data_IF_550267536658
#
_entry.id   IF_550267536658
#
_cell.length_a   1.000
_cell.length_b   1.000
_cell.length_c   1.000
_cell.angle_alpha   90.00
_cell.angle_beta   90.00
_cell.angle_gamma   90.00
#
_symmetry.space_group_name_H-M   'P 1'
#
loop_
_entity.id
_entity.type
_entity.pdbx_description
1 polymer ?
#
# COMPACT_ATOMS: atom_id res chain seq x y z
N UNK A 1 21.89 -17.15 24.30
CA UNK A 1 20.29 -17.09 23.63
C UNK A 1 20.49 -15.58 22.84
N UNK A 2 20.13 -15.75 21.67
CA UNK A 2 20.27 -14.26 20.67
C UNK A 2 18.82 -14.01 20.89
N UNK A 3 18.33 -13.12 21.23
CA UNK A 3 17.07 -11.81 21.12
C UNK A 3 16.76 -11.33 19.81
N UNK A 4 15.65 -12.44 18.97
CA UNK A 4 15.66 -12.50 17.84
C UNK A 4 14.58 -10.81 17.92
N UNK A 5 15.11 -10.12 16.78
CA UNK A 5 14.39 -8.37 17.17
C UNK A 5 12.63 -8.77 16.79
N UNK A 6 11.91 -8.26 16.86
CA UNK A 6 10.48 -8.49 16.81
C UNK A 6 10.43 -8.12 15.28
N UNK A 7 9.57 -8.49 14.29
CA UNK A 7 9.56 -8.13 13.06
C UNK A 7 9.33 -6.80 12.88
N UNK A 8 10.00 -5.86 11.86
CA UNK A 8 9.38 -4.82 11.82
C UNK A 8 8.22 -4.62 11.15
N UNK A 9 7.54 -3.85 11.85
CA UNK A 9 5.92 -3.18 11.57
C UNK A 9 6.09 -2.82 9.51
N UNK A 10 6.14 -3.68 9.34
CA UNK A 10 5.84 -2.97 7.54
C UNK A 10 4.92 -3.17 7.16
N UNK A 11 4.39 -1.71 6.65
CA UNK A 11 3.09 -1.53 6.38
C UNK A 11 3.20 -1.07 5.27
N UNK A 12 3.11 -1.55 3.78
CA UNK A 12 2.91 -1.01 2.74
C UNK A 12 2.15 -1.27 1.54
N UNK A 13 1.30 -0.54 0.86
CA UNK A 13 0.21 -0.84 -0.51
C UNK A 13 0.34 -1.21 -1.80
N UNK A 14 -0.01 -2.05 -2.58
CA UNK A 14 0.67 -1.58 -3.75
C UNK A 14 -0.27 -0.90 -4.66
N UNK A 15 0.58 0.05 -5.66
CA UNK A 15 0.04 1.11 -6.67
C UNK A 15 0.27 0.06 -8.02
N UNK A 16 -0.80 -0.42 -8.68
CA UNK A 16 -0.57 -1.06 -9.94
C UNK A 16 0.41 -0.50 -11.26
N UNK A 17 0.02 -0.56 -12.18
CA UNK A 17 0.81 0.17 -13.60
C UNK A 17 -0.30 1.08 -13.64
N UNK A 18 -1.56 0.69 -13.49
CA UNK A 18 -2.42 1.53 -13.54
C UNK A 18 -2.88 2.84 -13.32
N UNK A 19 -2.32 2.84 -11.82
CA UNK A 19 -2.72 3.66 -10.99
C UNK A 19 -3.58 3.15 -9.83
N UNK A 20 -4.34 2.10 -9.70
CA UNK A 20 -4.85 1.76 -9.04
C UNK A 20 -4.12 1.24 -7.55
N UNK A 21 -4.81 1.48 -6.39
CA UNK A 21 -4.51 1.13 -5.10
C UNK A 21 -5.01 0.04 -4.24
N UNK A 22 -4.22 -0.77 -4.10
CA UNK A 22 -4.85 -1.97 -3.24
C UNK A 22 -3.77 -2.01 -1.80
N UNK A 23 -4.32 -1.46 -0.56
CA UNK A 23 -4.28 -1.84 0.57
C UNK A 23 -5.32 -2.31 1.52
N UNK A 24 -4.57 -3.00 2.13
CA UNK A 24 -5.43 -3.75 3.30
C UNK A 24 -5.45 -3.28 4.59
N UNK A 25 -4.32 -2.75 5.04
CA UNK A 25 -4.12 -1.88 6.03
C UNK A 25 -5.03 -0.37 6.38
N UNK A 26 -5.67 -0.16 4.99
CA UNK A 26 -6.23 1.44 5.08
C UNK A 26 -7.61 1.22 5.54
N UNK A 27 -7.77 0.79 5.38
CA UNK A 27 -9.63 0.54 6.11
C UNK A 27 -9.69 0.16 7.29
N UNK A 28 -8.42 -0.49 8.05
CA UNK A 28 -8.32 -0.61 9.41
C UNK A 28 -8.06 0.25 9.48
N UNK A 29 -7.07 1.28 9.58
CA UNK A 29 -6.80 2.14 10.24
C UNK A 29 -8.07 3.10 10.36
N UNK A 30 -9.00 3.41 9.12
CA UNK A 30 -9.84 4.40 8.83
C UNK A 30 -10.65 4.17 10.01
N UNK A 31 -11.39 2.28 10.09
CA UNK A 31 -12.05 2.31 10.87
C UNK A 31 -11.66 2.37 12.51
N UNK A 32 -10.66 2.57 12.93
CA UNK A 32 -9.62 3.16 14.47
C UNK A 32 -9.79 4.58 14.56
N UNK A 33 -9.31 5.15 13.42
CA UNK A 33 -10.25 6.89 13.20
C UNK A 33 -11.33 7.39 13.88
N UNK A 34 -12.31 6.83 12.52
CA UNK A 34 -13.67 7.02 13.31
C UNK A 34 -14.56 6.10 14.24
N UNK A 35 -13.88 4.81 15.18
CA UNK A 35 -14.35 4.17 15.55
C UNK A 35 -15.56 2.94 14.95
N UNK A 36 -15.43 2.77 14.07
CA UNK A 36 -16.17 2.08 13.15
C UNK A 36 -15.33 0.54 12.92
N UNK A 37 -15.67 -0.82 13.42
CA UNK A 37 -14.90 -2.05 13.97
C UNK A 37 -15.66 -2.70 12.46
N UNK A 38 -16.91 -2.24 11.72
CA UNK A 38 -16.75 -3.23 10.56
C UNK A 38 -16.47 -2.57 9.37
N UNK A 39 -15.45 -1.75 9.07
CA UNK A 39 -14.40 -1.45 8.15
C UNK A 39 -12.75 -2.54 8.90
N UNK A 40 -12.63 -3.13 9.30
CA UNK A 40 -11.61 -3.63 9.62
C UNK A 40 -11.43 -5.23 9.16
N UNK A 41 -9.86 -5.19 8.53
CA UNK A 41 -9.54 -5.88 7.70
C UNK A 41 -10.20 -5.95 6.29
N UNK A 42 -10.88 -5.11 6.13
CA UNK A 42 -11.46 -4.78 4.38
C UNK A 42 -10.61 -4.14 3.62
N UNK A 43 -10.54 -4.84 2.33
CA UNK A 43 -9.68 -4.17 1.48
C UNK A 43 -9.95 -3.12 0.53
N UNK A 44 -8.84 -2.33 0.29
CA UNK A 44 -9.36 -1.14 -0.68
C UNK A 44 -8.72 -1.73 -1.92
N UNK A 45 -9.35 -1.94 -3.21
CA UNK A 45 -8.89 -2.16 -4.37
C UNK A 45 -9.40 -0.99 -5.51
N UNK A 46 -8.66 0.25 -5.31
CA UNK A 46 -9.85 1.37 -6.10
C UNK A 46 -8.65 2.39 -6.75
N UNK A 47 -9.89 3.06 -7.81
CA UNK A 47 -8.45 4.55 -8.00
C UNK A 47 -8.33 5.55 -6.84
N UNK A 48 -7.26 6.15 -6.77
CA UNK A 48 -7.07 7.36 -5.81
C UNK A 48 -8.16 8.20 -6.09
N UNK A 49 -8.84 8.74 -7.28
CA UNK A 49 -10.15 9.85 -7.95
C UNK A 49 -11.45 8.68 -7.20
N UNK A 50 -11.37 8.00 -6.82
CA UNK A 50 -12.90 7.28 -6.56
C UNK A 50 -13.05 7.18 -4.91
N UNK A 51 -11.83 7.43 -4.03
CA UNK A 51 -12.12 7.91 -2.81
C UNK A 51 -12.73 8.72 -2.82
N UNK A 52 -14.12 8.65 -1.48
CA UNK A 52 -15.30 9.66 -1.53
C UNK A 52 -15.27 9.79 0.72
N UNK A 53 -16.07 10.97 0.41
CA UNK A 53 -15.79 11.48 2.16
C UNK A 53 -15.25 12.40 2.35
N UNK A 54 -14.45 13.47 1.41
CA UNK A 54 -13.60 14.32 1.47
C UNK A 54 -11.84 13.77 1.63
N UNK A 55 -11.71 12.12 1.79
CA UNK A 55 -10.80 12.14 1.91
C UNK A 55 -10.01 11.75 0.16
N UNK A 56 -8.95 12.30 0.04
CA UNK A 56 -7.61 12.45 -1.05
C UNK A 56 -6.29 11.44 -0.99
N UNK A 57 -6.97 10.92 -1.73
CA UNK A 57 -5.51 9.39 -1.32
C UNK A 57 -4.63 10.29 -2.76
N UNK A 58 -3.34 10.11 -2.15
CA UNK A 58 -1.91 10.98 -2.87
C UNK A 58 -0.76 10.36 -2.85
N UNK A 59 -0.83 9.33 -3.59
CA UNK A 59 0.08 8.26 -3.69
C UNK A 59 1.54 9.29 -3.74
N UNK A 60 2.66 8.55 -2.68
CA UNK A 60 3.91 9.38 -2.90
C UNK A 60 4.46 8.94 -4.45
N UNK A 61 4.26 9.73 -5.62
CA UNK A 61 5.35 9.17 -6.57
C UNK A 61 6.86 9.04 -6.22
N UNK A 62 7.30 7.25 -5.95
CA UNK A 62 9.03 7.35 -5.40
C UNK A 62 9.36 6.99 -7.12
N UNK A 63 10.42 7.97 -7.50
CA UNK A 63 10.79 7.54 -8.58
C UNK A 63 11.69 6.06 -8.77
N UNK A 64 11.83 5.71 -10.15
CA UNK A 64 12.59 4.40 -10.42
C UNK A 64 13.32 4.26 -9.46
N UNK A 65 14.53 4.73 -9.11
CA UNK A 65 15.47 4.99 -8.46
C UNK A 65 14.89 4.28 -6.95
N UNK A 66 14.12 4.54 -6.23
CA UNK A 66 13.93 4.28 -5.09
C UNK A 66 13.34 3.03 -5.04
N UNK A 67 12.44 2.52 -5.93
CA UNK A 67 11.11 1.26 -6.84
C UNK A 67 13.32 0.15 -6.46
N UNK A 68 14.10 0.89 -7.62
CA UNK A 68 14.91 -0.31 -7.24
C UNK A 68 15.78 -0.88 -5.58
N UNK A 69 15.79 0.23 -5.41
CA UNK A 69 15.92 0.24 -3.65
C UNK A 69 15.56 -0.77 -2.59
N UNK A 70 14.25 -0.30 -2.72
CA UNK A 70 13.26 -1.21 -1.96
C UNK A 70 12.33 -2.10 -2.40
N UNK A 71 12.41 -2.12 -3.92
CA UNK A 71 11.37 -3.35 -4.24
C UNK A 71 12.45 -4.12 -5.22
N UNK A 72 11.61 -5.45 -5.65
CA UNK A 72 12.55 -6.24 -6.37
C UNK A 72 11.87 -5.95 -7.73
N UNK A 73 12.37 -5.31 -8.30
CA UNK A 73 12.22 -4.62 -10.16
C UNK A 73 12.56 -6.31 -10.89
N UNK A 74 12.02 -7.39 -11.31
CA UNK A 74 12.06 -8.16 -12.45
C UNK A 74 12.22 -7.42 -13.59
N UNK A 75 13.00 -6.78 -14.38
CA UNK A 75 13.17 -6.49 -16.19
C UNK A 75 12.41 -6.98 -16.60
N UNK A 76 11.61 -6.40 -17.72
CA UNK A 76 10.77 -7.48 -18.75
C UNK A 76 11.62 -8.25 -19.29
N UNK A 77 11.40 -9.23 -19.15
CA UNK A 77 12.29 -9.93 -19.89
C UNK A 77 11.69 -9.62 -21.99
N UNK A 78 12.77 -9.13 -22.23
CA UNK A 78 12.71 -8.89 -23.70
C UNK A 78 13.31 -10.30 -24.45
N UNK A 79 12.54 -10.82 -25.08
CA UNK A 79 13.11 -11.97 -25.61
C UNK A 79 12.77 -11.53 -27.08
N UNK A 80 14.19 -11.72 -28.01
CA UNK A 80 14.14 -11.32 -29.32
C UNK A 80 13.77 -12.52 -30.23
#
# INVERSE_FOLDING_TARGET
>A
MQTQAAPEKLHSWITLPSGEVIDLAFMTIYGLIYNEASLFGNLVAKMPSEFTGGMRYVPMMVGEDFLHCVAFVSEPLVTE
#
